data_IF_129716019025
#
_entry.id   IF_129716019025
#
_cell.length_a   1.000
_cell.length_b   1.000
_cell.length_c   1.000
_cell.angle_alpha   90.00
_cell.angle_beta   90.00
_cell.angle_gamma   90.00
#
_symmetry.space_group_name_H-M   'P 1'
#
loop_
_entity.id
_entity.type
_entity.pdbx_description
1 polymer ?
#
# COMPACT_ATOMS: atom_id res chain seq x y z
N UNK A 1 12.62 13.32 4.47
CA UNK A 1 11.98 12.10 4.92
C UNK A 1 10.83 12.27 5.35
N UNK A 2 9.67 11.44 5.34
CA UNK A 2 8.81 10.87 6.12
C UNK A 2 9.13 9.51 6.51
N UNK A 3 8.39 9.24 7.43
CA UNK A 3 7.99 8.11 8.30
C UNK A 3 7.02 7.64 9.15
N UNK A 4 6.45 6.52 8.97
CA UNK A 4 5.55 6.09 9.77
C UNK A 4 5.57 4.82 11.11
N UNK A 5 5.53 5.51 12.42
CA UNK A 5 5.85 4.72 13.32
C UNK A 5 4.26 4.27 14.07
N UNK A 6 4.22 2.73 14.34
CA UNK A 6 2.94 2.73 15.09
C UNK A 6 3.18 1.81 16.53
N UNK A 7 2.46 2.96 17.28
CA UNK A 7 2.81 1.77 18.68
C UNK A 7 1.62 1.55 18.88
N UNK A 8 0.95 0.10 20.14
CA UNK A 8 -0.14 -0.08 20.70
C UNK A 8 -0.49 0.66 21.96
N UNK A 9 -1.15 1.47 22.20
CA UNK A 9 -1.93 2.01 23.16
C UNK A 9 -2.11 1.26 24.37
N UNK A 10 -1.54 1.51 25.84
CA UNK A 10 -2.49 1.02 26.96
C UNK A 10 -3.09 1.91 27.53
N UNK A 11 -4.69 1.95 27.25
CA UNK A 11 -5.57 2.54 27.73
C UNK A 11 -6.63 2.42 29.04
N UNK A 12 -6.85 3.59 29.63
CA UNK A 12 -8.04 3.20 30.29
C UNK A 12 -9.66 2.94 29.71
N UNK A 13 -10.24 2.60 31.23
CA UNK A 13 -11.66 2.25 30.27
C UNK A 13 -12.18 3.99 29.78
N UNK A 14 -11.96 4.66 30.70
CA UNK A 14 -12.67 6.04 30.03
C UNK A 14 -11.96 6.67 29.07
N UNK A 15 -10.52 6.49 28.61
CA UNK A 15 -10.11 7.07 27.37
C UNK A 15 -10.62 5.55 26.00
N UNK A 16 -10.55 4.59 26.48
CA UNK A 16 -11.66 3.43 25.85
C UNK A 16 -12.87 4.23 25.17
N UNK A 17 -14.01 4.41 26.05
CA UNK A 17 -15.13 4.80 25.80
C UNK A 17 -15.32 6.26 25.62
N UNK A 18 -14.45 7.40 25.92
CA UNK A 18 -14.29 7.95 24.49
C UNK A 18 -13.59 8.02 23.19
N UNK A 19 -12.58 7.25 22.86
CA UNK A 19 -12.48 7.15 21.74
C UNK A 19 -13.82 5.92 21.03
N UNK A 20 -14.02 5.24 21.51
CA UNK A 20 -16.03 4.64 21.28
C UNK A 20 -16.31 5.70 20.87
N UNK A 21 -16.86 6.61 21.73
CA UNK A 21 -17.70 7.32 21.26
C UNK A 21 -17.71 8.60 20.03
N UNK A 22 -16.43 9.03 19.92
CA UNK A 22 -15.83 9.54 18.68
C UNK A 22 -16.15 8.99 17.59
N UNK A 23 -15.31 7.81 17.44
CA UNK A 23 -15.98 7.03 16.25
C UNK A 23 -16.99 7.18 16.07
N UNK A 24 -17.73 6.56 16.33
CA UNK A 24 -19.92 6.64 16.37
C UNK A 24 -19.89 7.65 15.98
N UNK A 25 -19.54 8.89 16.30
CA UNK A 25 -20.24 10.28 16.29
C UNK A 25 -19.49 10.67 14.80
N UNK A 26 -18.40 10.58 14.57
CA UNK A 26 -17.64 10.61 13.58
C UNK A 26 -18.06 10.19 12.10
N UNK A 27 -18.32 8.38 12.26
CA UNK A 27 -19.05 7.86 11.83
C UNK A 27 -20.43 8.61 10.92
N UNK A 28 -21.29 9.23 12.01
CA UNK A 28 -22.43 9.54 11.67
C UNK A 28 -21.87 10.92 10.69
N UNK A 29 -21.67 11.85 11.31
CA UNK A 29 -21.06 12.53 10.09
C UNK A 29 -20.44 12.35 9.42
N UNK A 30 -19.72 11.30 8.94
CA UNK A 30 -19.07 10.56 7.70
C UNK A 30 -19.96 10.33 6.74
N UNK A 31 -21.42 9.80 7.28
CA UNK A 31 -22.33 8.75 6.23
C UNK A 31 -23.32 10.74 6.02
N UNK A 32 -23.55 11.76 6.78
CA UNK A 32 -24.28 12.61 6.29
C UNK A 32 -23.83 13.30 5.44
N UNK A 33 -21.87 13.83 6.03
CA UNK A 33 -21.61 14.46 4.20
C UNK A 33 -21.36 13.85 3.41
N UNK A 34 -21.28 12.44 3.48
CA UNK A 34 -21.53 11.51 1.96
C UNK A 34 -22.59 11.60 1.53
N UNK A 35 -23.98 11.64 2.52
CA UNK A 35 -25.19 11.42 2.05
C UNK A 35 -25.76 12.78 0.99
N UNK A 36 -25.28 13.73 1.34
CA UNK A 36 -25.19 15.25 1.08
C UNK A 36 -24.32 15.52 -0.10
N UNK A 37 -23.34 14.74 -0.03
CA UNK A 37 -22.24 14.66 -1.96
C UNK A 37 -23.47 13.72 -2.53
N UNK A 38 -23.82 12.75 -1.97
CA UNK A 38 -24.53 12.13 -3.52
C UNK A 38 -25.92 12.77 -3.64
N UNK A 39 -26.81 13.24 -2.86
CA UNK A 39 -27.92 13.85 -3.04
C UNK A 39 -27.54 15.72 -3.91
N UNK A 40 -26.53 16.34 -4.08
CA UNK A 40 -26.18 16.83 -4.89
C UNK A 40 -25.75 16.24 -6.83
N UNK A 41 -25.19 14.86 -6.37
CA UNK A 41 -24.78 14.00 -7.51
C UNK A 41 -25.69 13.55 -8.23
N UNK A 42 -26.58 13.40 -7.45
CA UNK A 42 -28.16 12.31 -7.71
C UNK A 42 -29.33 13.50 -8.79
N UNK A 43 -28.89 14.76 -8.03
CA UNK A 43 -29.67 16.11 -8.10
C UNK A 43 -29.28 17.18 -9.41
N UNK A 44 -27.86 16.48 -10.26
CA UNK A 44 -27.41 17.29 -11.27
C UNK A 44 -26.82 16.51 -12.29
N UNK A 45 -27.27 14.93 -12.10
CA UNK A 45 -27.40 13.67 -13.14
C UNK A 45 -28.06 13.83 -13.83
N UNK A 46 -28.12 13.63 -15.38
CA UNK A 46 -28.79 13.39 -16.22
C UNK A 46 -28.48 12.26 -16.99
N UNK A 47 -29.25 10.91 -16.76
CA UNK A 47 -29.10 9.38 -17.31
C UNK A 47 -29.23 9.23 -18.78
N UNK A 48 -29.90 10.74 -19.10
CA UNK A 48 -29.59 11.19 -20.57
C UNK A 48 -28.39 12.34 -21.18
N UNK A 49 -27.81 11.65 -22.31
CA UNK A 49 -27.04 13.17 -22.61
C UNK A 49 -27.75 13.96 -23.28
N UNK A 50 -29.42 14.31 -23.11
CA UNK A 50 -30.14 14.89 -24.18
C UNK A 50 -31.31 14.50 -23.08
N UNK A 51 -32.10 15.99 -22.83
CA UNK A 51 -33.14 15.98 -22.07
C UNK A 51 -34.27 15.94 -23.00
N UNK A 52 -35.01 14.71 -22.49
CA UNK A 52 -37.01 15.12 -23.11
C UNK A 52 -37.31 16.31 -22.49
N UNK A 53 -38.14 17.13 -23.49
CA UNK A 53 -38.43 18.36 -23.23
C UNK A 53 -39.68 18.11 -22.03
N UNK A 54 -40.04 17.32 -21.99
CA UNK A 54 -41.31 16.73 -21.05
C UNK A 54 -40.91 16.22 -19.26
N UNK A 55 -39.54 15.84 -19.08
CA UNK A 55 -39.30 15.70 -17.40
C UNK A 55 -39.15 16.79 -16.46
N UNK A 56 -39.46 16.62 -15.25
CA UNK A 56 -38.90 17.36 -14.11
C UNK A 56 -37.60 17.43 -13.81
N UNK A 57 -36.94 18.27 -14.04
CA UNK A 57 -35.60 18.54 -13.77
C UNK A 57 -35.59 18.86 -12.72
N UNK A 58 -34.73 17.98 -11.16
CA UNK A 58 -34.67 18.68 -10.29
C UNK A 58 -33.79 20.17 -9.77
N UNK A 59 -34.36 20.79 -8.83
CA UNK A 59 -33.21 22.01 -8.85
C UNK A 59 -31.76 21.71 -8.24
N UNK A 60 -31.20 22.11 -9.63
CA UNK A 60 -29.73 22.49 -9.67
C UNK A 60 -29.30 22.67 -8.33
N UNK A 61 -28.40 21.82 -7.93
CA UNK A 61 -27.79 21.71 -6.52
C UNK A 61 -26.15 22.72 -6.74
N UNK A 62 -26.05 23.22 -5.85
CA UNK A 62 -24.54 23.66 -5.46
C UNK A 62 -23.54 22.70 -5.21
N UNK A 63 -22.13 22.49 -5.63
CA UNK A 63 -21.67 21.48 -5.66
C UNK A 63 -21.16 21.49 -3.75
N UNK A 64 -21.77 20.28 -2.83
CA UNK A 64 -20.43 20.32 -1.53
C UNK A 64 -19.09 19.75 -1.79
N UNK A 65 -18.07 20.62 -1.16
CA UNK A 65 -16.81 20.68 -1.62
C UNK A 65 -16.15 20.99 -0.08
N UNK A 66 -15.01 20.91 -0.31
CA UNK A 66 -14.13 20.63 1.12
C UNK A 66 -14.68 21.86 1.95
N UNK A 67 -14.80 23.23 1.47
CA UNK A 67 -14.54 24.13 2.38
C UNK A 67 -16.33 24.40 2.86
N UNK A 68 -17.36 24.25 1.72
CA UNK A 68 -19.01 24.80 2.33
C UNK A 68 -19.04 23.88 3.10
N UNK A 69 -18.88 22.01 3.18
CA UNK A 69 -19.36 21.51 3.95
C UNK A 69 -17.92 21.53 5.30
N UNK A 70 -17.01 22.13 5.51
CA UNK A 70 -16.31 22.82 6.75
C UNK A 70 -16.90 24.11 7.10
N UNK A 71 -17.46 24.61 6.64
CA UNK A 71 -18.51 25.68 6.99
C UNK A 71 -19.88 25.31 8.12
N UNK A 72 -19.86 24.45 7.90
CA UNK A 72 -20.65 23.75 8.51
C UNK A 72 -20.71 23.23 10.16
N UNK A 73 -19.77 22.91 10.59
CA UNK A 73 -19.16 22.40 11.67
C UNK A 73 -19.48 23.34 12.35
N UNK A 74 -19.06 24.62 12.53
CA UNK A 74 -19.55 25.71 13.86
C UNK A 74 -21.38 25.20 13.94
N UNK A 75 -22.15 25.00 12.74
CA UNK A 75 -23.89 24.83 13.17
C UNK A 75 -24.10 23.72 13.64
N UNK A 76 -22.93 22.62 13.51
CA UNK A 76 -23.22 21.04 13.82
C UNK A 76 -22.68 21.30 15.23
N UNK A 77 -21.78 22.34 15.94
CA UNK A 77 -21.74 22.13 17.18
C UNK A 77 -22.62 23.30 17.97
N UNK A 78 -23.36 24.16 17.44
CA UNK A 78 -25.07 24.67 18.52
C UNK A 78 -25.22 23.76 18.16
N UNK A 79 -26.51 23.21 17.41
CA UNK A 79 -27.36 22.15 16.83
C UNK A 79 -26.89 20.86 17.89
N UNK A 80 -26.22 20.41 17.99
CA UNK A 80 -25.36 19.38 19.11
C UNK A 80 -24.32 19.42 19.47
N UNK A 81 -24.42 19.77 20.74
CA UNK A 81 -23.63 20.07 21.94
C UNK A 81 -22.60 19.18 22.06
N UNK A 82 -23.15 17.71 22.31
CA UNK A 82 -21.48 16.73 22.17
C UNK A 82 -20.73 16.87 21.26
N UNK A 83 -20.85 17.22 20.23
CA UNK A 83 -20.03 17.20 19.34
C UNK A 83 -18.66 18.32 19.26
N UNK A 84 -18.83 19.63 20.22
CA UNK A 84 -17.93 19.82 21.15
C UNK A 84 -16.47 19.38 21.57
N UNK A 85 -17.29 18.28 21.76
CA UNK A 85 -15.88 16.84 22.60
C UNK A 85 -14.84 16.83 21.60
N UNK A 86 -15.50 16.85 20.28
CA UNK A 86 -14.51 16.11 19.46
C UNK A 86 -13.23 17.31 19.17
N UNK A 87 -12.18 17.28 18.69
CA UNK A 87 -11.46 18.14 18.93
C UNK A 87 -11.83 18.84 17.38
N UNK A 88 -11.39 19.54 17.15
CA UNK A 88 -12.35 20.76 15.72
C UNK A 88 -11.60 20.18 14.58
N UNK A 89 -9.91 20.06 14.34
CA UNK A 89 -9.32 19.58 13.56
C UNK A 89 -9.46 18.09 12.88
N UNK A 90 -9.45 17.19 14.03
CA UNK A 90 -10.63 15.99 13.90
C UNK A 90 -11.62 15.63 13.30
N UNK A 91 -12.36 16.80 13.38
CA UNK A 91 -13.69 16.78 12.80
C UNK A 91 -13.53 17.31 11.11
N UNK A 92 -12.51 17.90 10.91
CA UNK A 92 -12.30 18.77 9.96
C UNK A 92 -11.33 17.45 9.02
N UNK A 93 -10.63 16.73 9.51
CA UNK A 93 -10.00 15.94 8.36
C UNK A 93 -11.45 14.55 8.49
N UNK A 94 -12.44 14.50 9.48
CA UNK A 94 -13.60 13.96 8.55
C UNK A 94 -13.80 14.39 7.51
N UNK A 95 -14.10 15.88 7.36
CA UNK A 95 -14.78 16.26 5.90
C UNK A 95 -13.30 16.20 4.82
N UNK A 96 -12.54 15.91 5.20
CA UNK A 96 -11.25 15.87 4.10
C UNK A 96 -11.37 14.59 3.86
N UNK A 97 -11.72 13.20 4.63
CA UNK A 97 -11.69 11.73 4.18
C UNK A 97 -13.19 11.89 3.23
N UNK A 98 -14.17 12.77 3.40
CA UNK A 98 -15.67 11.89 2.43
C UNK A 98 -15.02 12.82 1.32
N UNK A 99 -14.44 14.40 1.08
CA UNK A 99 -14.06 14.85 -0.11
C UNK A 99 -12.83 14.19 -1.34
N UNK A 100 -12.01 13.39 -0.34
CA UNK A 100 -11.08 12.24 -1.04
C UNK A 100 -11.80 11.39 -1.82
N UNK A 101 -12.79 10.54 -0.64
CA UNK A 101 -13.75 9.75 -1.01
C UNK A 101 -13.71 9.44 -2.58
N UNK A 102 -14.89 11.28 -2.48
CA UNK A 102 -15.51 11.45 -4.05
C UNK A 102 -14.93 11.82 -4.76
N UNK A 103 -13.85 12.55 -4.57
CA UNK A 103 -12.75 13.04 -5.53
C UNK A 103 -12.26 11.71 -6.63
N UNK A 104 -12.07 10.44 -6.10
CA UNK A 104 -11.34 9.15 -6.30
C UNK A 104 -12.55 8.51 -6.86
N UNK A 105 -13.48 8.69 -6.80
CA UNK A 105 -14.81 8.16 -7.57
C UNK A 105 -15.06 8.98 -8.70
N UNK A 106 -14.90 10.36 -8.89
CA UNK A 106 -15.48 10.68 -10.05
C UNK A 106 -14.10 11.08 -10.81
N UNK A 107 -13.20 11.36 -10.56
CA UNK A 107 -11.89 12.15 -10.89
C UNK A 107 -11.11 10.76 -11.74
N UNK A 108 -10.78 9.89 -10.29
CA UNK A 108 -9.91 9.12 -10.26
C UNK A 108 -8.92 9.55 -9.74
N UNK A 109 -7.29 8.08 -9.35
CA UNK A 109 -6.10 8.79 -9.41
C UNK A 109 -5.47 9.22 -10.26
N UNK A 110 -4.13 9.46 -9.53
CA UNK A 110 -3.20 9.98 -11.12
C UNK A 110 -2.95 9.30 -12.24
N UNK A 111 -3.14 7.58 -11.42
CA UNK A 111 -3.01 7.01 -13.21
C UNK A 111 -4.24 6.56 -14.12
N UNK A 112 -5.46 7.44 -13.20
CA UNK A 112 -6.65 7.41 -13.97
C UNK A 112 -7.20 5.73 -13.85
N UNK A 113 -7.01 5.81 -12.77
CA UNK A 113 -8.16 4.33 -12.66
C UNK A 113 -9.19 4.97 -11.55
N UNK A 114 -10.28 4.87 -11.83
CA UNK A 114 -11.45 5.84 -10.96
C UNK A 114 -11.67 4.20 -9.72
N UNK A 115 -12.05 4.91 -8.44
CA UNK A 115 -12.24 3.97 -7.40
C UNK A 115 -13.94 3.65 -7.40
N UNK A 116 -14.36 2.60 -6.84
CA UNK A 116 -16.04 2.59 -6.97
C UNK A 116 -16.57 3.08 -5.93
N UNK A 117 -18.06 3.54 -6.25
CA UNK A 117 -19.07 4.69 -5.93
C UNK A 117 -18.65 4.35 -4.10
N UNK A 118 -18.56 5.12 -3.17
CA UNK A 118 -18.03 5.85 -1.81
C UNK A 118 -19.03 4.50 -1.31
N UNK A 119 -19.36 4.23 -0.07
CA UNK A 119 -20.20 3.06 0.91
C UNK A 119 -20.47 4.26 2.15
N UNK A 120 -21.63 4.01 2.63
CA UNK A 120 -21.53 4.66 4.26
C UNK A 120 -20.49 4.03 5.23
N UNK A 121 -20.34 4.01 6.01
CA UNK A 121 -19.27 3.40 7.03
C UNK A 121 -20.68 3.10 8.20
N UNK A 122 -20.45 1.61 8.24
CA UNK A 122 -21.07 0.88 9.48
C UNK A 122 -19.94 1.00 10.73
N UNK A 123 -20.39 1.03 12.24
CA UNK A 123 -19.68 1.13 13.38
C UNK A 123 -18.59 0.10 12.78
N UNK A 124 -18.39 -0.91 12.34
CA UNK A 124 -17.35 -2.00 11.77
C UNK A 124 -16.48 -1.52 11.05
N UNK A 125 -16.81 -0.37 9.93
CA UNK A 125 -15.57 0.17 9.47
C UNK A 125 -15.22 1.46 9.44
N UNK A 126 -15.74 2.23 10.79
CA UNK A 126 -14.98 3.54 11.20
C UNK A 126 -14.48 3.25 12.07
N UNK A 127 -13.00 3.29 11.69
CA UNK A 127 -11.82 2.35 13.17
C UNK A 127 -11.02 3.27 13.11
N UNK A 128 -10.49 4.35 12.49
CA UNK A 128 -9.92 5.33 12.88
C UNK A 128 -10.07 6.70 12.83
N UNK A 129 -9.36 8.34 13.64
CA UNK A 129 -9.06 9.33 13.56
C UNK A 129 -8.22 9.62 13.43
N UNK A 130 -7.67 11.05 12.59
CA UNK A 130 -6.29 11.55 13.23
C UNK A 130 -6.28 12.78 13.27
N UNK A 131 -5.16 13.09 14.13
CA UNK A 131 -5.10 14.34 14.59
C UNK A 131 -4.15 14.84 14.01
N UNK A 132 -4.32 16.00 12.77
CA UNK A 132 -3.85 16.61 11.83
C UNK A 132 -2.48 17.73 12.24
N UNK A 133 -2.13 18.03 13.71
CA UNK A 133 -1.59 18.64 14.05
C UNK A 133 -1.45 18.28 15.58
N UNK A 134 -0.68 17.83 16.35
CA UNK A 134 -0.03 18.06 17.97
C UNK A 134 0.86 19.18 18.31
N UNK A 135 0.86 19.23 19.50
CA UNK A 135 1.64 20.05 20.48
C UNK A 135 3.46 19.55 19.71
N UNK A 136 4.33 20.80 20.48
CA UNK A 136 5.80 20.69 19.49
C UNK A 136 6.46 19.15 20.60
N UNK A 137 6.20 18.84 21.24
CA UNK A 137 6.43 17.76 22.30
C UNK A 137 5.71 16.90 22.47
N UNK A 138 4.61 16.17 21.52
CA UNK A 138 3.66 14.77 22.07
C UNK A 138 4.56 13.81 22.73
N UNK A 139 5.38 14.08 22.59
CA UNK A 139 5.88 12.18 22.80
C UNK A 139 6.83 12.56 24.42
N UNK A 140 6.51 11.81 24.89
CA UNK A 140 7.73 11.99 26.20
C UNK A 140 7.80 10.23 26.71
N UNK A 141 9.06 9.52 26.65
CA UNK A 141 9.17 8.52 26.59
C UNK A 141 7.90 7.49 25.74
N UNK A 142 7.26 6.56 27.08
CA UNK A 142 6.19 5.87 26.76
C UNK A 142 4.68 6.10 27.16
N UNK A 143 4.85 7.93 27.46
CA UNK A 143 4.13 8.29 27.17
C UNK A 143 3.67 9.35 25.93
N UNK A 144 2.17 9.28 25.24
CA UNK A 144 1.51 10.35 24.47
C UNK A 144 0.89 11.58 24.90
N UNK A 145 0.59 12.61 24.47
CA UNK A 145 -0.16 13.61 24.87
C UNK A 145 -1.10 13.97 23.82
N UNK A 146 -2.52 13.55 24.17
CA UNK A 146 -3.21 14.04 23.05
C UNK A 146 -4.67 14.87 23.20
N UNK A 147 -4.40 16.03 22.16
CA UNK A 147 -5.94 17.06 22.31
C UNK A 147 -6.81 16.28 23.03
N UNK A 148 -7.52 16.58 24.25
CA UNK A 148 -8.59 15.94 24.90
C UNK A 148 -8.92 15.10 25.45
N UNK A 149 -7.55 14.21 25.12
CA UNK A 149 -7.17 13.16 25.84
C UNK A 149 -6.26 12.75 27.08
N UNK A 150 -5.18 13.59 27.38
CA UNK A 150 -4.48 14.55 27.81
C UNK A 150 -3.34 12.91 27.42
N UNK A 151 -2.52 12.31 28.39
CA UNK A 151 -1.66 11.48 28.77
C UNK A 151 -2.19 9.98 28.09
N UNK A 152 -1.71 9.88 27.38
CA UNK A 152 -1.85 8.06 27.17
C UNK A 152 -0.64 7.64 27.00
N UNK A 153 -0.48 6.57 27.83
CA UNK A 153 0.39 5.17 27.71
C UNK A 153 0.65 4.72 26.45
N UNK A 154 1.66 4.19 26.10
CA UNK A 154 1.46 3.42 25.04
C UNK A 154 3.22 2.66 25.35
N UNK A 155 3.14 1.34 24.03
CA UNK A 155 3.96 0.10 24.38
C UNK A 155 5.23 1.13 23.42
N UNK A 156 6.21 1.66 23.90
CA UNK A 156 6.96 2.24 23.00
C UNK A 156 8.41 1.47 23.11
N UNK A 157 8.47 0.50 22.16
CA UNK A 157 9.65 -0.05 21.37
C UNK A 157 10.53 -0.03 20.77
N UNK A 158 10.27 1.03 19.66
CA UNK A 158 11.13 2.46 19.50
C UNK A 158 11.09 3.67 19.80
N UNK A 159 12.30 4.12 20.07
CA UNK A 159 12.43 5.72 20.38
C UNK A 159 12.04 6.81 18.63
N UNK A 160 11.96 8.01 19.01
CA UNK A 160 11.59 8.90 18.08
C UNK A 160 13.34 9.10 17.82
N UNK A 161 13.78 9.21 16.79
CA UNK A 161 15.07 9.95 16.25
C UNK A 161 15.01 11.53 16.59
N UNK A 162 16.19 11.68 16.92
CA UNK A 162 16.39 12.82 16.84
C UNK A 162 16.40 13.92 16.02
N UNK A 163 16.01 15.08 15.96
CA UNK A 163 15.77 16.05 14.37
C UNK A 163 14.36 15.31 14.09
N UNK A 164 13.71 13.92 14.06
CA UNK A 164 12.29 14.37 13.60
C UNK A 164 11.40 14.72 14.44
N UNK A 165 10.69 15.59 13.93
CA UNK A 165 9.67 16.82 13.62
C UNK A 165 7.94 14.96 13.82
N UNK A 166 6.82 15.23 14.78
CA UNK A 166 5.65 14.25 14.43
C UNK A 166 4.31 15.22 13.96
N UNK A 167 4.31 15.11 12.89
CA UNK A 167 3.25 15.65 12.11
C UNK A 167 1.86 15.40 12.22
N UNK A 168 1.80 13.81 12.23
CA UNK A 168 0.10 13.86 13.11
C UNK A 168 0.42 12.32 13.51
N UNK A 169 -0.98 12.23 14.57
CA UNK A 169 -1.39 11.33 15.16
C UNK A 169 -2.41 10.38 14.92
N UNK A 170 -2.57 9.24 14.00
CA UNK A 170 -3.64 8.18 13.75
C UNK A 170 -4.24 7.29 14.38
N UNK A 171 -4.51 7.62 15.44
CA UNK A 171 -5.48 6.34 16.17
C UNK A 171 -6.58 5.39 15.41
N UNK A 172 -6.24 4.29 15.95
CA UNK A 172 -6.99 3.01 14.97
C UNK A 172 -7.05 1.99 16.14
N UNK A 173 -8.27 1.69 15.77
CA UNK A 173 -8.93 0.45 16.62
C UNK A 173 -8.62 -0.80 15.67
N UNK A 174 -7.71 -1.92 16.09
CA UNK A 174 -7.69 -3.13 15.51
C UNK A 174 -8.28 -4.46 16.37
N UNK A 175 -8.11 -5.34 16.16
CA UNK A 175 -9.10 -6.42 16.96
C UNK A 175 -8.55 -6.70 18.15
N UNK A 176 -7.26 -6.33 18.76
CA UNK A 176 -6.72 -7.00 20.14
C UNK A 176 -6.28 -5.78 20.66
N UNK A 177 -6.80 -4.42 20.49
CA UNK A 177 -6.70 -2.83 20.98
C UNK A 177 -6.57 -2.24 20.11
N UNK A 178 -6.03 -0.63 20.70
CA UNK A 178 -5.77 0.65 19.70
C UNK A 178 -4.48 0.55 19.46
N UNK A 179 -4.33 0.90 18.64
CA UNK A 179 -3.06 1.77 17.78
C UNK A 179 -2.55 3.41 17.80
N UNK A 180 -1.57 3.74 18.26
CA UNK A 180 -1.20 5.59 17.37
C UNK A 180 -0.55 5.02 15.97
N UNK A 181 -0.82 5.67 14.99
CA UNK A 181 0.39 5.84 13.91
C UNK A 181 0.59 7.11 13.51
N UNK A 182 2.40 7.27 14.30
CA UNK A 182 2.94 8.84 14.00
C UNK A 182 3.30 8.97 12.78
N UNK A 183 2.80 9.77 12.06
CA UNK A 183 3.98 10.47 11.02
C UNK A 183 4.85 11.11 11.35
N UNK A 184 6.31 10.99 11.51
CA UNK A 184 7.27 11.42 11.63
C UNK A 184 8.24 12.25 10.42
N UNK A 185 8.85 13.35 10.07
CA UNK A 185 8.70 13.54 9.60
C UNK A 185 10.55 14.21 10.10
N UNK A 186 11.58 14.41 9.17
CA UNK A 186 12.88 14.60 8.65
C UNK A 186 13.38 15.19 7.95
N UNK A 187 13.92 16.65 8.02
CA UNK A 187 13.79 17.13 6.68
C UNK A 187 15.65 17.13 6.02
N UNK A 188 15.95 16.73 6.71
CA UNK A 188 17.45 15.99 5.98
C UNK A 188 18.00 14.60 6.14
N UNK A 189 17.03 14.35 4.65
CA UNK A 189 17.06 13.27 4.09
C UNK A 189 17.87 13.12 3.52
N UNK A 190 18.78 11.51 3.66
CA UNK A 190 20.08 10.94 3.26
C UNK A 190 19.63 11.11 1.39
N UNK A 191 20.65 11.42 -0.11
CA UNK A 191 20.70 11.58 -0.76
C UNK A 191 20.80 10.12 -1.56
N UNK A 192 19.18 9.71 -2.46
CA UNK A 192 19.29 7.95 -3.02
C UNK A 192 20.77 8.29 -3.76
N UNK A 193 21.46 6.81 -3.19
CA UNK A 193 22.73 6.88 -3.53
C UNK A 193 22.56 6.00 -5.47
N UNK A 194 23.44 6.75 -6.31
CA UNK A 194 23.00 7.09 -7.98
C UNK A 194 23.97 5.59 -8.17
N UNK A 195 22.53 4.68 -9.04
CA UNK A 195 22.67 3.45 -9.59
C UNK A 195 24.21 3.11 -9.99
N UNK A 196 25.10 3.95 -10.42
CA UNK A 196 26.29 4.42 -11.14
C UNK A 196 27.23 3.56 -10.25
N UNK A 197 27.00 4.73 -8.78
CA UNK A 197 28.18 4.68 -7.73
C UNK A 197 27.67 2.97 -6.76
N UNK A 198 26.81 2.31 -7.22
CA UNK A 198 26.67 1.13 -6.50
C UNK A 198 28.21 0.07 -6.52
N UNK A 199 28.28 -0.03 -5.19
CA UNK A 199 29.35 -1.21 -5.13
C UNK A 199 29.15 -2.69 -5.03
N UNK A 200 27.49 -2.65 -4.13
CA UNK A 200 27.58 -4.03 -3.54
C UNK A 200 26.03 -4.74 -3.99
N UNK A 201 25.35 -4.50 -5.39
CA UNK A 201 24.39 -4.96 -6.29
C UNK A 201 23.70 -6.37 -5.97
N UNK A 202 22.31 -6.44 -5.71
CA UNK A 202 21.80 -7.68 -5.36
C UNK A 202 20.60 -7.69 -6.32
N UNK A 203 20.55 -9.07 -7.47
CA UNK A 203 19.48 -9.08 -8.25
C UNK A 203 18.47 -10.07 -6.99
N UNK A 204 17.11 -10.67 -7.14
CA UNK A 204 16.44 -10.91 -6.41
C UNK A 204 15.56 -11.68 -7.53
N UNK A 205 15.43 -12.53 -7.59
CA UNK A 205 14.07 -13.26 -8.00
C UNK A 205 12.97 -14.14 -7.22
N UNK A 206 12.00 -13.76 -6.81
CA UNK A 206 11.12 -14.07 -5.91
C UNK A 206 10.07 -14.99 -6.17
N UNK A 207 9.62 -16.25 -5.54
CA UNK A 207 9.05 -17.47 -6.11
C UNK A 207 7.97 -17.99 -4.84
N UNK A 208 7.00 -19.05 -5.25
CA UNK A 208 6.61 -19.72 -4.36
C UNK A 208 7.24 -21.23 -3.66
N UNK A 209 8.27 -21.51 -4.62
CA UNK A 209 9.07 -22.37 -4.24
C UNK A 209 9.93 -21.86 -2.62
N UNK A 210 10.60 -20.97 -2.72
CA UNK A 210 11.25 -20.11 -1.84
C UNK A 210 10.79 -18.37 -2.38
N UNK A 211 11.10 -17.86 -0.97
CA UNK A 211 9.91 -17.04 -0.85
C UNK A 211 11.21 -15.83 -2.19
N UNK A 212 12.73 -15.73 -2.01
CA UNK A 212 12.94 -15.45 -2.70
C UNK A 212 14.80 -15.89 -2.79
N UNK A 213 15.15 -16.12 -4.33
CA UNK A 213 16.32 -16.22 -4.60
C UNK A 213 17.25 -15.36 -5.01
N UNK A 214 18.37 -15.54 -4.27
CA UNK A 214 19.52 -13.58 -4.27
C UNK A 214 19.94 -14.41 -5.67
N UNK A 215 20.88 -13.58 -6.60
CA UNK A 215 22.22 -13.19 -7.83
C UNK A 215 23.52 -14.13 -7.31
N UNK A 216 23.60 -14.27 -5.65
CA UNK A 216 24.87 -15.43 -5.83
C UNK A 216 23.86 -16.54 -4.97
N UNK A 217 23.15 -16.80 -5.61
CA UNK A 217 22.46 -18.43 -4.87
C UNK A 217 21.85 -18.00 -3.36
N UNK A 218 21.75 -17.71 -2.68
CA UNK A 218 21.35 -17.43 -1.35
C UNK A 218 19.89 -17.55 -1.30
N UNK A 219 19.02 -18.32 -0.83
CA UNK A 219 17.74 -18.48 -0.53
C UNK A 219 17.30 -17.87 0.61
N UNK A 220 15.89 -17.51 0.41
CA UNK A 220 15.19 -17.49 1.78
C UNK A 220 13.94 -18.34 1.70
N UNK A 221 13.35 -19.22 2.08
CA UNK A 221 12.63 -20.11 2.77
C UNK A 221 11.11 -19.37 2.65
N UNK A 222 9.99 -19.84 1.87
CA UNK A 222 8.80 -19.61 1.66
C UNK A 222 7.76 -19.52 3.19
N UNK A 223 7.61 -18.95 4.49
CA UNK A 223 7.00 -19.37 5.73
C UNK A 223 5.65 -20.12 5.70
N UNK A 224 4.79 -19.58 4.46
CA UNK A 224 3.34 -20.09 4.45
C UNK A 224 2.77 -19.96 5.59
N UNK A 225 2.81 -18.72 6.34
CA UNK A 225 2.24 -18.32 7.67
C UNK A 225 0.54 -18.45 7.46
N UNK A 226 -0.17 -18.03 6.10
CA UNK A 226 -1.65 -18.50 6.17
C UNK A 226 -2.36 -19.87 6.20
N UNK A 227 -0.99 -20.51 5.30
CA UNK A 227 -1.40 -22.23 5.34
C UNK A 227 -1.61 -22.90 6.59
N UNK A 228 -0.19 -22.44 7.46
CA UNK A 228 -0.33 -23.00 8.77
C UNK A 228 -1.22 -22.57 9.71
N UNK A 229 -1.48 -21.75 9.53
CA UNK A 229 -2.96 -21.01 10.46
C UNK A 229 -4.13 -21.43 9.73
N UNK A 230 -4.51 -21.98 8.77
CA UNK A 230 -5.43 -22.12 7.44
C UNK A 230 -6.71 -22.97 8.69
N UNK A 231 -6.17 -24.55 9.27
CA UNK A 231 -6.81 -25.37 10.21
C UNK A 231 -7.70 -24.49 11.68
N UNK A 232 -6.34 -23.72 12.00
CA UNK A 232 -7.44 -23.09 13.18
C UNK A 232 -8.51 -21.81 12.60
N UNK A 233 -7.94 -21.29 11.44
CA UNK A 233 -9.06 -20.44 11.16
C UNK A 233 -10.67 -20.64 10.23
N UNK A 234 -9.92 -21.77 9.98
CA UNK A 234 -12.08 -22.58 9.36
C UNK A 234 -12.04 -22.96 10.50
N UNK A 235 -12.05 -23.59 11.86
CA UNK A 235 -11.96 -23.92 12.81
C UNK A 235 -13.20 -22.71 13.63
N UNK A 236 -12.54 -21.37 13.48
CA UNK A 236 -13.26 -19.98 14.27
C UNK A 236 -14.22 -19.84 13.21
N UNK A 237 -13.96 -20.04 12.09
CA UNK A 237 -14.52 -19.39 10.56
C UNK A 237 -16.28 -20.18 10.97
N UNK A 238 -16.20 -21.57 10.99
CA UNK A 238 -17.19 -22.29 11.70
C UNK A 238 -18.15 -21.77 12.63
N UNK A 239 -17.49 -21.66 13.79
CA UNK A 239 -17.93 -21.17 14.86
C UNK A 239 -18.78 -19.98 14.47
N UNK A 240 -18.31 -18.72 13.88
CA UNK A 240 -18.64 -17.57 13.64
C UNK A 240 -20.05 -18.29 12.61
N UNK A 241 -20.08 -18.79 12.06
CA UNK A 241 -21.31 -19.61 11.17
C UNK A 241 -22.28 -19.54 11.62
N UNK A 242 -21.98 -20.69 12.32
CA UNK A 242 -23.01 -20.98 13.30
C UNK A 242 -23.63 -20.09 14.44
N UNK A 243 -22.86 -19.22 14.60
CA UNK A 243 -23.80 -18.39 15.88
C UNK A 243 -24.55 -17.66 15.12
N UNK A 244 -25.58 -17.14 15.86
CA UNK A 244 -26.72 -16.37 15.46
C UNK A 244 -26.62 -14.89 15.03
N UNK A 245 -26.92 -14.67 13.91
CA UNK A 245 -26.25 -13.30 13.92
C UNK A 245 -27.33 -11.94 15.28
N UNK A 246 -26.11 -10.90 15.16
CA UNK A 246 -26.40 -10.17 16.60
C UNK A 246 -26.11 -10.52 18.10
N UNK A 247 -26.06 -11.91 18.21
CA UNK A 247 -26.14 -12.39 19.70
C UNK A 247 -24.65 -11.74 20.18
N UNK A 248 -23.92 -12.10 21.47
CA UNK A 248 -22.84 -11.88 22.23
C UNK A 248 -21.83 -13.14 21.63
N UNK A 249 -22.63 -14.15 21.11
CA UNK A 249 -21.46 -15.05 21.26
C UNK A 249 -21.12 -14.90 19.58
N UNK A 250 -21.73 -14.21 18.84
CA UNK A 250 -21.47 -14.10 17.43
C UNK A 250 -20.08 -13.24 17.58
N UNK A 251 -20.67 -12.29 18.04
CA UNK A 251 -19.40 -11.17 18.86
C UNK A 251 -18.17 -11.63 19.00
N UNK A 252 -18.42 -12.33 20.39
CA UNK A 252 -16.45 -12.91 20.35
C UNK A 252 -16.35 -13.62 19.56
N UNK A 253 -16.81 -14.71 19.38
CA UNK A 253 -16.43 -15.57 17.73
C UNK A 253 -15.82 -14.61 16.76
N UNK A 254 -16.44 -13.34 16.58
CA UNK A 254 -15.77 -12.17 15.51
C UNK A 254 -14.83 -11.67 15.87
N UNK A 255 -14.89 -11.42 17.02
CA UNK A 255 -13.49 -11.03 17.72
C UNK A 255 -12.18 -11.66 17.71
N UNK A 256 -12.14 -13.39 18.24
CA UNK A 256 -11.46 -14.34 18.10
C UNK A 256 -10.56 -14.32 16.84
N UNK A 257 -11.66 -14.40 15.61
CA UNK A 257 -11.10 -14.31 14.08
C UNK A 257 -10.10 -13.12 13.72
N UNK A 258 -11.07 -12.33 14.57
CA UNK A 258 -10.26 -10.88 13.95
C UNK A 258 -8.66 -10.84 14.71
N UNK A 259 -8.65 -11.43 15.62
CA UNK A 259 -7.26 -11.40 16.56
C UNK A 259 -6.24 -12.68 15.78
N UNK A 260 -7.12 -13.76 15.09
CA UNK A 260 -6.67 -14.96 14.39
C UNK A 260 -5.59 -14.47 13.40
N UNK A 261 -6.71 -13.70 12.59
CA UNK A 261 -6.52 -13.05 11.44
C UNK A 261 -5.23 -12.10 11.68
N UNK A 262 -5.39 -10.96 12.61
CA UNK A 262 -4.15 -10.28 12.84
C UNK A 262 -3.16 -11.08 12.95
N UNK A 263 -2.55 -11.90 13.67
CA UNK A 263 -1.83 -12.57 13.85
C UNK A 263 -0.71 -13.01 12.80
N UNK A 264 -1.78 -13.59 11.90
CA UNK A 264 -1.33 -14.26 10.59
C UNK A 264 -0.49 -13.12 10.08
N UNK A 265 -1.27 -11.81 9.80
CA UNK A 265 -1.00 -10.59 8.99
C UNK A 265 0.27 -9.76 9.84
N UNK A 266 0.51 -9.93 11.07
CA UNK A 266 1.34 -9.29 11.76
C UNK A 266 2.45 -9.92 11.59
N UNK A 267 2.90 -11.51 11.78
CA UNK A 267 3.58 -12.54 11.51
C UNK A 267 4.39 -12.16 9.91
N UNK A 268 3.96 -12.52 9.15
CA UNK A 268 3.98 -11.63 7.80
C UNK A 268 4.88 -10.88 7.79
N UNK A 269 4.11 -9.51 7.79
CA UNK A 269 4.51 -8.03 8.22
C UNK A 269 5.89 -7.90 8.94
N UNK A 270 6.33 -9.16 10.05
CA UNK A 270 7.46 -9.42 10.63
C UNK A 270 8.34 -9.96 9.77
N UNK A 271 8.29 -10.89 9.22
CA UNK A 271 9.05 -11.17 8.55
C UNK A 271 9.47 -10.75 7.05
N UNK A 272 8.62 -10.28 6.40
CA UNK A 272 8.89 -8.76 5.45
C UNK A 272 10.10 -7.88 5.82
N UNK A 273 9.94 -7.13 7.13
CA UNK A 273 10.58 -6.35 7.56
C UNK A 273 11.87 -6.88 7.92
N UNK A 274 12.44 -8.55 8.44
CA UNK A 274 13.48 -9.06 8.49
C UNK A 274 14.19 -8.98 7.49
N UNK A 275 13.27 -9.30 6.31
CA UNK A 275 14.33 -9.88 5.15
C UNK A 275 14.56 -8.72 4.36
N UNK A 276 13.74 -7.17 4.21
CA UNK A 276 14.14 -6.44 3.65
C UNK A 276 15.21 -5.80 4.67
N UNK A 277 15.63 -5.89 5.60
CA UNK A 277 16.28 -5.33 7.10
C UNK A 277 17.91 -6.23 6.09
N UNK A 278 18.02 -7.70 6.31
CA UNK A 278 18.81 -8.29 5.94
C UNK A 278 19.18 -7.82 4.68
N UNK A 279 18.20 -7.67 3.43
CA UNK A 279 19.19 -7.28 1.97
C UNK A 279 19.86 -5.88 2.49
N UNK A 280 18.53 -5.21 2.67
CA UNK A 280 19.48 -3.30 2.60
C UNK A 280 20.90 -3.28 3.66
N UNK A 281 21.12 -4.23 4.97
CA UNK A 281 22.53 -4.16 5.95
C UNK A 281 23.68 -4.67 4.81
N UNK A 282 23.37 -5.89 4.07
CA UNK A 282 24.19 -6.55 3.07
C UNK A 282 24.47 -5.90 1.94
N UNK A 283 23.31 -4.86 0.94
CA UNK A 283 23.30 -4.53 -0.34
C UNK A 283 22.95 -2.95 -0.66
N UNK A 284 23.73 -2.05 -1.26
CA UNK A 284 23.36 -0.86 -1.64
C UNK A 284 22.14 -0.86 -2.72
N UNK A 285 21.96 -1.89 -3.62
CA UNK A 285 21.08 -1.98 -4.91
C UNK A 285 20.45 -3.50 -4.21
N UNK A 286 18.85 -3.00 -4.01
CA UNK A 286 18.47 -4.09 -4.49
C UNK A 286 17.06 -4.26 -5.99
N UNK A 287 17.74 -5.08 -6.92
CA UNK A 287 17.02 -5.30 -8.09
C UNK A 287 15.88 -6.38 -8.03
N UNK A 288 15.07 -6.48 -8.61
CA UNK A 288 13.84 -7.30 -8.98
C UNK A 288 12.90 -7.01 -10.47
N UNK A 289 11.80 -8.21 -9.88
CA UNK A 289 11.37 -8.20 -11.37
C UNK A 289 9.92 -7.38 -10.78
N UNK A 290 9.54 -6.76 -12.22
CA UNK A 290 7.92 -5.96 -11.69
C UNK A 290 6.78 -6.92 -12.20
N UNK A 291 6.80 -7.49 -11.52
CA UNK A 291 5.62 -8.79 -11.32
C UNK A 291 4.69 -8.27 -11.52
N UNK A 292 3.80 -8.63 -12.28
CA UNK A 292 2.00 -8.26 -11.95
C UNK A 292 1.04 -8.98 -11.23
N UNK A 293 1.60 -8.51 -9.66
CA UNK A 293 1.18 -9.77 -8.51
C UNK A 293 -0.21 -9.11 -8.67
N UNK A 294 -0.67 -8.03 -8.97
CA UNK A 294 -2.95 -8.15 -9.02
C UNK A 294 -2.80 -9.53 -9.92
N UNK A 295 -2.52 -9.58 -11.12
CA UNK A 295 -2.48 -10.54 -12.27
C UNK A 295 -2.61 -11.72 -11.31
N UNK A 296 -1.56 -12.27 -10.54
CA UNK A 296 -1.10 -13.23 -9.98
C UNK A 296 -2.42 -13.65 -8.84
N UNK A 297 -2.54 -12.48 -8.00
CA UNK A 297 -3.53 -13.03 -7.10
C UNK A 297 -5.09 -13.11 -7.28
N UNK A 298 -5.43 -12.83 -9.37
CA UNK A 298 -6.58 -13.39 -9.95
C UNK A 298 -6.30 -15.00 -9.94
N UNK A 299 -5.15 -15.64 -9.89
CA UNK A 299 -5.28 -16.65 -11.07
C UNK A 299 -5.06 -17.84 -9.62
N UNK A 300 -5.38 -19.37 -10.28
CA UNK A 300 -4.97 -20.55 -9.29
C UNK A 300 -4.15 -20.62 -8.20
N UNK A 301 -3.07 -19.72 -8.53
CA UNK A 301 -2.33 -19.56 -7.42
C UNK A 301 -2.45 -18.20 -6.30
N UNK A 302 -3.72 -17.80 -6.53
CA UNK A 302 -3.99 -16.90 -5.64
C UNK A 302 -3.93 -17.04 -4.48
N UNK A 303 -4.19 -17.97 -3.65
CA UNK A 303 -4.09 -18.29 -2.48
C UNK A 303 -2.58 -17.93 -1.79
N UNK A 304 -1.28 -18.49 -2.72
CA UNK A 304 -0.47 -19.05 -2.38
C UNK A 304 0.59 -17.53 -2.82
N UNK A 305 0.11 -16.63 -3.47
CA UNK A 305 0.61 -15.45 -4.01
C UNK A 305 -0.16 -14.47 -2.75
N UNK A 306 -1.19 -14.35 -2.59
CA UNK A 306 -1.64 -13.86 -1.25
C UNK A 306 -1.27 -13.92 0.22
N UNK A 307 -0.68 -15.18 0.42
CA UNK A 307 -0.10 -15.65 1.73
C UNK A 307 1.28 -15.36 1.78
N UNK A 308 2.03 -15.48 0.52
CA UNK A 308 3.43 -14.44 0.35
C UNK A 308 3.82 -13.33 0.32
N UNK A 309 2.35 -12.73 -0.28
CA UNK A 309 2.40 -11.38 0.28
C UNK A 309 3.73 -10.35 -0.89
N UNK A 310 4.09 -10.62 -1.80
CA UNK A 310 5.26 -9.90 -2.17
C UNK A 310 4.97 -8.38 -2.47
N UNK A 311 3.77 -8.00 -2.88
CA UNK A 311 3.27 -6.43 -2.98
C UNK A 311 3.35 -5.71 -1.41
N UNK A 312 2.83 -6.06 -0.49
CA UNK A 312 3.43 -5.33 0.99
C UNK A 312 5.32 -5.51 1.45
N UNK A 313 5.52 -6.49 1.09
CA UNK A 313 7.46 -6.86 0.57
C UNK A 313 8.44 -5.38 -0.13
N UNK A 314 7.85 -5.92 -1.72
CA UNK A 314 7.84 -4.98 -2.27
C UNK A 314 8.06 -3.35 -1.76
N UNK A 315 6.65 -3.05 -1.21
CA UNK A 315 6.38 -1.88 -0.75
C UNK A 315 7.03 -1.79 0.44
N UNK A 316 7.50 -2.47 1.24
CA UNK A 316 8.30 -2.54 2.77
C UNK A 316 9.68 -2.27 2.23
N UNK A 317 10.46 -2.94 1.51
CA UNK A 317 11.59 -3.13 0.41
C UNK A 317 12.15 -1.40 0.06
N UNK A 318 11.08 -0.68 -1.22
CA UNK A 318 11.54 0.14 -1.74
C UNK A 318 11.34 1.63 -0.29
N UNK A 319 10.41 1.50 0.12
CA UNK A 319 10.23 2.79 1.83
C UNK A 319 11.31 2.42 2.76
N UNK A 320 11.94 1.46 3.09
CA UNK A 320 12.80 1.14 3.99
C UNK A 320 14.29 1.68 2.86
N UNK A 321 14.55 1.46 2.38
CA UNK A 321 15.72 1.53 0.95
C UNK A 321 15.87 3.04 0.88
N UNK A 322 15.06 4.39 0.43
CA UNK A 322 14.89 5.51 0.31
C UNK A 322 15.18 5.63 1.71
N UNK A 323 14.44 5.21 3.10
CA UNK A 323 14.77 6.14 3.92
C UNK A 323 16.83 5.94 4.52
N UNK A 324 17.38 4.80 4.00
CA UNK A 324 18.59 4.27 4.69
C UNK A 324 19.44 4.74 3.22
N UNK A 325 18.95 5.94 2.47
CA UNK A 325 19.66 6.44 1.26
C UNK A 325 19.93 5.27 -0.07
N UNK A 326 19.67 3.84 0.43
CA UNK A 326 19.52 2.71 -0.76
C UNK A 326 18.83 2.83 -2.14
N UNK A 327 18.83 1.93 -3.05
CA UNK A 327 18.18 1.97 -3.54
C UNK A 327 17.80 0.35 -4.39
N UNK A 328 15.95 0.13 -4.83
CA UNK A 328 16.01 -0.67 -5.20
C UNK A 328 15.47 -0.17 -6.91
N UNK A 329 15.74 -0.99 -7.46
CA UNK A 329 15.12 -1.33 -8.85
C UNK A 329 14.03 -2.32 -9.62
N UNK A 330 12.70 -1.79 -9.90
CA UNK A 330 12.18 -2.71 -10.37
C UNK A 330 12.15 -3.00 -12.14
N UNK A 331 12.96 -4.30 -12.42
CA UNK A 331 13.21 -4.43 -13.92
C UNK A 331 11.81 -5.34 -14.66
N UNK A 332 12.32 -5.10 -16.09
CA UNK A 332 11.08 -6.25 -17.15
C UNK A 332 11.36 -7.53 -16.71
N UNK A 333 10.13 -8.04 -16.29
CA UNK A 333 10.47 -9.59 -16.37
C UNK A 333 10.21 -10.31 -17.37
N UNK A 334 10.38 -9.93 -18.67
CA UNK A 334 9.87 -10.93 -19.75
C UNK A 334 11.53 -10.99 -20.18
N UNK A 335 11.60 -12.77 -20.45
CA UNK A 335 12.36 -13.81 -20.60
C UNK A 335 13.64 -13.65 -19.54
N UNK A 336 13.67 -13.03 -18.11
CA UNK A 336 14.69 -13.13 -17.16
C UNK A 336 14.96 -14.44 -17.00
N UNK A 337 14.13 -15.44 -17.15
CA UNK A 337 14.34 -17.00 -16.42
C UNK A 337 14.72 -17.50 -17.57
N UNK A 338 14.28 -17.18 -19.10
CA UNK A 338 14.79 -17.93 -20.15
C UNK A 338 16.29 -17.64 -20.68
N UNK A 339 16.43 -16.23 -20.81
CA UNK A 339 17.74 -15.64 -20.87
C UNK A 339 18.95 -16.33 -20.21
N UNK A 340 20.41 -16.91 -21.24
CA UNK A 340 21.43 -17.58 -20.12
C UNK A 340 21.96 -15.93 -19.88
N UNK A 341 21.97 -16.10 -18.53
CA UNK A 341 22.84 -15.08 -17.42
C UNK A 341 23.97 -14.81 -17.96
N UNK A 342 24.70 -15.93 -18.58
CA UNK A 342 26.58 -15.95 -18.98
C UNK A 342 26.67 -15.24 -20.49
N UNK A 343 25.22 -15.69 -21.50
CA UNK A 343 25.62 -15.61 -22.76
C UNK A 343 24.44 -14.43 -23.27
N UNK A 344 23.67 -14.28 -22.69
CA UNK A 344 22.55 -13.65 -23.05
C UNK A 344 21.68 -14.16 -24.23
N UNK A 345 21.95 -15.59 -24.67
CA UNK A 345 21.10 -15.73 -26.00
C UNK A 345 20.00 -16.96 -25.09
N UNK A 346 18.42 -16.88 -25.85
CA UNK A 346 16.95 -17.55 -25.04
C UNK A 346 17.50 -18.90 -25.04
N UNK A 347 17.25 -19.28 -23.92
CA UNK A 347 16.87 -20.81 -23.70
C UNK A 347 15.33 -21.28 -23.56
N UNK A 348 15.15 -21.98 -24.43
CA UNK A 348 13.30 -21.66 -24.30
C UNK A 348 13.65 -23.00 -22.98
N UNK A 349 12.20 -23.00 -22.09
CA UNK A 349 12.45 -23.59 -20.75
C UNK A 349 10.60 -23.91 -20.27
N UNK A 350 10.39 -24.82 -20.19
CA UNK A 350 8.85 -25.10 -19.21
C UNK A 350 9.20 -24.95 -18.14
N UNK A 351 8.16 -24.54 -17.28
CA UNK A 351 8.17 -24.00 -15.69
C UNK A 351 8.61 -25.74 -14.62
N UNK A 352 8.39 -26.92 -15.45
CA UNK A 352 9.04 -27.78 -14.71
C UNK A 352 10.38 -28.20 -14.56
N UNK A 353 11.17 -27.16 -15.45
CA UNK A 353 12.81 -27.26 -15.82
C UNK A 353 13.07 -26.62 -14.84
N UNK A 354 14.09 -27.13 -13.51
CA UNK A 354 14.72 -26.51 -12.75
C UNK A 354 16.07 -25.65 -13.16
N UNK A 355 16.53 -26.58 -13.32
CA UNK A 355 18.15 -26.69 -14.01
C UNK A 355 18.32 -25.59 -15.50
N UNK A 356 18.64 -24.24 -15.09
CA UNK A 356 18.99 -23.64 -16.65
C UNK A 356 20.59 -24.21 -17.21
N UNK A 357 20.28 -25.05 -17.96
CA UNK A 357 21.74 -25.60 -19.19
C UNK A 357 21.47 -25.07 -20.45
N UNK A 358 22.54 -24.02 -20.34
CA UNK A 358 22.71 -23.21 -21.81
C UNK A 358 23.40 -23.90 -23.15
N UNK A 359 22.64 -24.53 -24.00
CA UNK A 359 23.42 -25.21 -25.47
C UNK A 359 24.58 -24.46 -25.72
N UNK A 360 24.59 -22.78 -25.83
CA UNK A 360 24.65 -21.92 -26.70
C UNK A 360 26.38 -21.77 -26.03
N UNK A 361 26.41 -21.75 -24.42
CA UNK A 361 27.85 -21.66 -23.85
C UNK A 361 28.40 -22.64 -22.53
N UNK A 362 27.99 -23.41 -22.89
CA UNK A 362 27.60 -24.56 -21.53
C UNK A 362 27.39 -24.41 -19.96
N UNK A 363 27.07 -22.77 -19.68
CA UNK A 363 26.21 -22.29 -18.52
C UNK A 363 25.32 -23.10 -17.89
N UNK A 364 25.73 -23.60 -16.82
CA UNK A 364 24.40 -24.70 -15.90
C UNK A 364 24.86 -24.07 -14.34
N UNK A 365 23.25 -23.72 -14.07
CA UNK A 365 22.87 -23.41 -13.12
C UNK A 365 21.54 -23.64 -12.23
N UNK A 366 21.40 -23.60 -11.19
CA UNK A 366 19.83 -23.03 -10.82
C UNK A 366 18.94 -22.62 -11.78
N UNK A 367 17.83 -22.40 -12.41
CA UNK A 367 16.85 -21.46 -12.85
C UNK A 367 16.62 -20.23 -12.32
N UNK A 368 16.29 -19.89 -11.13
CA UNK A 368 15.82 -19.38 -10.23
C UNK A 368 17.49 -18.01 -10.19
N UNK A 369 18.59 -18.66 -9.47
CA UNK A 369 19.93 -18.07 -9.51
C UNK A 369 19.99 -17.36 -10.70
N UNK A 370 19.91 -18.32 -12.13
CA UNK A 370 20.04 -17.60 -13.81
C UNK A 370 19.12 -16.66 -13.64
N UNK A 371 17.86 -16.34 -13.51
CA UNK A 371 16.62 -15.37 -13.24
C UNK A 371 17.57 -13.85 -12.41
N UNK A 372 17.51 -14.60 -11.24
CA UNK A 372 18.43 -13.40 -10.27
C UNK A 372 19.25 -12.67 -11.33
N UNK A 373 20.78 -13.58 -11.64
CA UNK A 373 21.20 -12.66 -12.57
C UNK A 373 21.29 -12.06 -13.41
N UNK A 374 20.22 -12.30 -14.33
CA UNK A 374 19.87 -11.42 -15.30
C UNK A 374 18.94 -9.85 -15.07
N UNK A 375 18.10 -10.43 -14.10
CA UNK A 375 17.49 -9.43 -13.26
C UNK A 375 18.48 -8.09 -12.78
N UNK A 376 19.54 -8.83 -11.90
CA UNK A 376 20.51 -7.95 -11.37
C UNK A 376 21.37 -7.15 -12.64
N UNK A 377 21.72 -7.42 -14.08
CA UNK A 377 22.37 -7.31 -14.97
C UNK A 377 21.50 -6.02 -15.85
N UNK A 378 20.48 -6.33 -15.50
CA UNK A 378 19.06 -5.78 -16.37
C UNK A 378 19.09 -3.96 -15.56
N UNK A 379 18.84 -4.50 -14.38
CA UNK A 379 19.55 -3.29 -13.46
C UNK A 379 20.40 -2.32 -13.40
N UNK A 380 21.78 -2.64 -12.98
CA UNK A 380 22.87 -2.52 -13.50
C UNK A 380 23.14 -1.38 -14.72
N UNK A 381 22.50 -2.39 -15.79
CA UNK A 381 22.79 -1.58 -16.71
C UNK A 381 23.92 -1.71 -17.62
N UNK A 382 24.62 -3.25 -17.54
CA UNK A 382 25.71 -3.75 -18.39
C UNK A 382 25.07 -4.08 -19.91
N UNK A 383 26.05 -3.64 -20.55
CA UNK A 383 25.81 -3.91 -21.98
C UNK A 383 25.26 -4.59 -22.66
N UNK A 384 24.43 -5.35 -23.49
CA UNK A 384 24.10 -6.35 -23.85
C UNK A 384 25.13 -6.39 -24.88
N UNK A 385 26.09 -7.48 -24.95
CA UNK A 385 27.35 -8.02 -25.63
C UNK A 385 26.51 -8.18 -27.02
N UNK A 386 25.42 -8.07 -27.48
CA UNK A 386 24.83 -8.05 -28.46
C UNK A 386 25.22 -7.08 -29.12
N UNK A 387 26.51 -7.15 -30.21
CA UNK A 387 26.25 -6.03 -31.50
C UNK A 387 25.05 -5.96 -32.42
N UNK A 388 24.27 -4.89 -31.19
CA UNK A 388 23.28 -4.07 -32.28
C UNK A 388 24.32 -3.51 -33.50
N UNK A 389 24.73 -4.23 -34.50
CA UNK A 389 24.87 -3.66 -35.71
C UNK A 389 24.00 -2.53 -36.17
N UNK A 390 24.31 -1.45 -35.87
CA UNK A 390 23.32 -0.45 -36.87
C UNK A 390 23.20 -1.02 -38.16
N UNK A 391 22.23 -1.26 -38.82
CA UNK A 391 22.57 -2.18 -40.56
C UNK A 391 22.28 -0.50 -41.03
N UNK A 392 23.45 -0.02 -41.00
CA UNK A 392 24.10 0.76 -42.01
C UNK A 392 23.75 1.34 -43.36
N UNK A 393 23.12 -0.02 -44.13
CA UNK A 393 22.76 -0.26 -45.68
C UNK A 393 21.16 -0.57 -45.17
N UNK A 394 20.62 0.34 -46.13
CA UNK A 394 18.94 0.12 -46.66
C UNK A 394 18.72 -1.43 -47.31
N UNK A 395 17.95 -1.97 -46.36
CA UNK A 395 17.63 -3.30 -47.39
C UNK A 395 16.63 -3.02 -48.17
N UNK A 396 16.93 -2.57 -50.14
CA UNK A 396 16.50 -2.22 -50.84
C UNK A 396 15.07 -2.99 -50.77
N UNK A 397 14.07 -2.70 -51.03
CA UNK A 397 12.86 -3.06 -51.35
C UNK A 397 11.84 -2.61 -50.17
N UNK A 398 11.38 -1.61 -49.55
CA UNK A 398 10.37 -1.10 -49.16
C UNK A 398 9.92 -0.10 -48.75
N UNK A 399 8.62 0.25 -49.62
CA UNK A 399 8.30 1.59 -50.12
C UNK A 399 8.26 2.63 -48.99
N UNK A 400 8.34 3.94 -49.30
CA UNK A 400 8.11 4.52 -49.19
C UNK A 400 7.18 5.64 -47.59
N UNK A 401 7.97 5.80 -46.46
CA UNK A 401 6.74 6.61 -45.36
C UNK A 401 6.60 7.77 -45.72
N UNK A 402 5.23 8.19 -45.30
CA UNK A 402 5.07 9.56 -45.46
C UNK A 402 6.02 10.83 -45.05
N UNK A 403 6.35 11.88 -45.40
CA UNK A 403 6.82 13.09 -45.05
C UNK A 403 6.29 13.72 -44.09
N UNK A 404 7.25 14.36 -42.83
CA UNK A 404 6.40 15.11 -41.69
C UNK A 404 6.60 16.51 -42.84
N UNK A 405 6.07 17.08 -43.07
CA UNK A 405 6.02 18.66 -43.35
C UNK A 405 5.90 19.83 -42.36
N UNK A 406 6.97 19.91 -41.53
CA UNK A 406 6.81 21.41 -40.79
C UNK A 406 7.29 22.38 -41.50
N UNK A 407 6.17 23.36 -42.29
CA UNK A 407 6.60 24.65 -43.01
C UNK A 407 6.92 25.23 -41.54
N UNK A 408 7.99 25.99 -41.57
CA UNK A 408 8.23 27.50 -41.24
C UNK A 408 8.48 28.62 -41.57
N UNK A 409 7.59 29.55 -41.76
CA UNK A 409 8.37 30.97 -42.17
C UNK A 409 6.55 31.65 -42.12
N UNK A 410 6.41 33.15 -41.56
CA UNK A 410 7.78 33.60 -41.16
C UNK A 410 7.50 34.11 -39.79
#
# INVERSE_FOLDING_TARGET
MISAYQYKLRLNKNQIAKIEKWLDMLRCQYNYLLADRFNWYERNRCSINSCPLTCYLPELRKKPDYFSQKKTLPGLKKSRPWYAEIHSQVLQDCVKRVDLAFKRFLKGDCNGNRSGKPRFKSKSRYRSFTFPSLSKNPVSGNILTLPKFGKVKMIYHRPIPDGFTIKTATITRKADGYYVTLLIQDDSAPEIIPINSVTNPVGIDMGLKSFLIKSDGTEVPIPQYYRKAQKRLKKIQKAVSRSKKGSNNRKKAVLKLGKAHKKVADTRKDFHFKTAKDLLDNHDLVAHEKLNIKGLAKSKMAKSVLDAGWGQFLSILSVKAEIAGLATKAVNPRNTSQNCSNCGKKVQKKLKDRIHSCPHCGYTEDRDVNAAKNILKLAVGHPVRSKAYRVSEPIGGVGKKPTLNLKRSV
#
